data_IF_658335185310
#
_entry.id   IF_658335185310
#
_cell.length_a   1.000
_cell.length_b   1.000
_cell.length_c   1.000
_cell.angle_alpha   90.00
_cell.angle_beta   90.00
_cell.angle_gamma   90.00
#
_symmetry.space_group_name_H-M   'P 1'
#
loop_
_entity.id
_entity.type
_entity.pdbx_description
1 polymer ?
#
# COMPACT_ATOMS: atom_id res chain seq x y z
N UNK A 1 -70.95 0.67 -32.15
CA UNK A 1 -69.82 1.95 -33.39
C UNK A 1 -69.47 2.78 -32.26
N UNK A 2 -67.80 2.36 -31.61
CA UNK A 2 -67.23 1.47 -32.47
C UNK A 2 -65.83 0.43 -31.72
N UNK A 3 -65.07 -0.12 -31.86
CA UNK A 3 -64.43 -1.33 -30.78
C UNK A 3 -63.53 -0.65 -30.61
N UNK A 4 -62.65 -1.20 -29.57
CA UNK A 4 -61.36 -1.31 -29.20
C UNK A 4 -59.74 -0.44 -29.19
N UNK A 5 -59.10 -0.55 -28.20
CA UNK A 5 -58.32 -1.23 -28.11
C UNK A 5 -57.35 -1.16 -26.49
N UNK A 6 -57.99 -2.26 -25.48
CA UNK A 6 -56.94 -2.07 -24.05
C UNK A 6 -55.69 -2.85 -24.46
N UNK A 7 -54.31 -3.00 -23.54
CA UNK A 7 -53.78 -3.70 -23.41
C UNK A 7 -52.74 -3.47 -22.02
N UNK A 8 -52.60 -3.88 -21.41
CA UNK A 8 -52.57 -4.42 -19.99
C UNK A 8 -51.09 -4.49 -19.52
N UNK A 9 -50.39 -4.31 -18.77
CA UNK A 9 -49.05 -4.22 -18.72
C UNK A 9 -48.42 -5.37 -17.86
N UNK A 10 -47.21 -6.26 -17.66
CA UNK A 10 -47.07 -6.99 -16.57
C UNK A 10 -45.56 -6.36 -16.15
N UNK A 11 -44.79 -7.04 -14.81
CA UNK A 11 -44.02 -6.71 -14.53
C UNK A 11 -43.37 -7.68 -14.20
N UNK A 12 -41.84 -7.94 -14.54
CA UNK A 12 -40.88 -8.77 -14.98
C UNK A 12 -39.84 -9.02 -15.09
N UNK A 13 -38.51 -9.08 -14.87
CA UNK A 13 -37.94 -10.22 -13.26
C UNK A 13 -36.44 -10.37 -13.95
N UNK A 14 -35.48 -10.40 -12.63
CA UNK A 14 -34.68 -11.07 -12.30
C UNK A 14 -34.17 -12.22 -13.32
N UNK A 15 -32.93 -12.34 -13.69
CA UNK A 15 -32.76 -13.75 -14.48
C UNK A 15 -31.41 -13.40 -15.50
N UNK A 16 -30.39 -13.75 -15.35
CA UNK A 16 -29.53 -15.25 -15.21
C UNK A 16 -29.16 -15.37 -16.91
N UNK A 17 -28.00 -15.70 -17.26
CA UNK A 17 -27.52 -16.13 -18.77
C UNK A 17 -27.49 -15.21 -19.58
N UNK A 18 -26.13 -14.89 -19.74
CA UNK A 18 -25.58 -14.60 -21.12
C UNK A 18 -24.30 -15.38 -20.86
N UNK A 19 -24.33 -16.63 -21.65
CA UNK A 19 -23.18 -17.65 -22.18
C UNK A 19 -22.05 -16.99 -22.50
N UNK A 20 -20.86 -17.87 -21.40
CA UNK A 20 -20.00 -17.42 -21.79
C UNK A 20 -19.13 -17.83 -23.21
N UNK A 21 -18.78 -17.34 -24.10
CA UNK A 21 -17.41 -17.52 -25.20
C UNK A 21 -16.87 -18.08 -25.27
N UNK A 22 -16.91 -19.80 -25.90
CA UNK A 22 -16.47 -20.50 -25.97
C UNK A 22 -14.60 -20.38 -26.34
N UNK A 23 -13.57 -20.83 -25.36
CA UNK A 23 -12.36 -20.67 -25.38
C UNK A 23 -12.01 -21.28 -26.38
N UNK A 24 -11.28 -20.82 -27.43
CA UNK A 24 -10.40 -21.58 -28.53
C UNK A 24 -9.52 -22.12 -27.62
N UNK A 25 -9.32 -23.50 -27.11
CA UNK A 25 -8.18 -24.04 -26.44
C UNK A 25 -7.08 -23.82 -27.23
N UNK A 26 -6.09 -23.25 -27.49
CA UNK A 26 -4.76 -23.44 -28.56
C UNK A 26 -3.77 -24.03 -27.14
N UNK A 27 -4.17 -25.65 -27.05
CA UNK A 27 -3.24 -26.60 -26.42
C UNK A 27 -2.14 -26.30 -27.58
N UNK A 28 -1.02 -25.22 -27.05
CA UNK A 28 0.44 -24.99 -27.19
C UNK A 28 0.47 -25.59 -25.79
N UNK A 29 1.03 -27.33 -26.05
CA UNK A 29 1.67 -28.15 -25.14
C UNK A 29 3.14 -27.51 -24.92
N UNK A 30 3.00 -27.34 -23.66
CA UNK A 30 4.78 -27.16 -23.48
C UNK A 30 5.27 -28.04 -23.28
N UNK A 31 6.07 -28.29 -24.36
CA UNK A 31 7.09 -29.65 -24.96
C UNK A 31 8.13 -29.25 -23.55
N UNK A 32 8.22 -30.71 -23.05
CA UNK A 32 9.10 -30.85 -21.71
C UNK A 32 10.47 -30.62 -22.64
N UNK A 33 11.02 -29.29 -22.03
CA UNK A 33 12.49 -28.57 -22.25
C UNK A 33 12.78 -29.28 -21.34
N UNK A 34 13.54 -30.47 -21.74
CA UNK A 34 14.50 -30.63 -20.44
C UNK A 34 15.61 -29.57 -20.43
N UNK A 35 15.19 -29.15 -18.93
CA UNK A 35 15.94 -27.98 -18.03
C UNK A 35 17.34 -28.57 -18.26
N UNK A 36 18.29 -27.44 -19.17
CA UNK A 36 19.52 -27.47 -18.83
C UNK A 36 19.93 -26.88 -17.40
N UNK A 37 20.01 -27.22 -16.52
CA UNK A 37 20.07 -26.93 -15.40
C UNK A 37 21.65 -25.87 -15.58
N UNK A 38 21.75 -24.90 -15.88
CA UNK A 38 22.71 -23.71 -15.68
C UNK A 38 23.25 -23.54 -14.59
N UNK A 39 23.88 -23.76 -13.98
CA UNK A 39 24.69 -22.82 -12.48
C UNK A 39 24.74 -21.26 -12.30
N UNK A 40 24.54 -21.08 -13.51
CA UNK A 40 25.23 -19.77 -14.02
C UNK A 40 23.62 -19.06 -14.22
N UNK A 41 23.00 -19.77 -14.07
CA UNK A 41 21.36 -18.93 -14.88
C UNK A 41 21.10 -18.31 -13.20
N UNK A 42 21.65 -19.52 -12.00
CA UNK A 42 21.09 -18.95 -10.54
C UNK A 42 21.92 -18.12 -10.02
N UNK A 43 22.82 -17.91 -10.33
CA UNK A 43 24.24 -16.81 -10.21
C UNK A 43 23.68 -15.19 -11.13
N UNK A 44 23.07 -15.17 -11.90
CA UNK A 44 22.69 -13.66 -13.18
C UNK A 44 21.78 -13.53 -12.24
N UNK A 45 20.65 -14.54 -11.83
CA UNK A 45 19.16 -14.22 -11.27
C UNK A 45 19.42 -13.51 -10.00
N UNK A 46 20.68 -13.73 -9.01
CA UNK A 46 20.78 -13.32 -7.77
C UNK A 46 21.69 -12.11 -7.69
N UNK A 47 21.90 -11.72 -9.18
CA UNK A 47 22.11 -10.29 -9.53
C UNK A 47 21.22 -9.51 -9.82
N UNK A 48 21.12 -9.72 -10.79
CA UNK A 48 19.35 -8.49 -11.21
C UNK A 48 18.65 -8.19 -10.41
N UNK A 49 18.46 -6.79 -10.24
CA UNK A 49 17.72 -5.86 -9.11
C UNK A 49 16.29 -6.04 -9.19
N UNK A 50 15.96 -6.98 -10.81
CA UNK A 50 14.12 -7.01 -10.94
C UNK A 50 14.06 -8.14 -10.85
N UNK A 51 15.16 -9.55 -9.98
CA UNK A 51 14.72 -10.80 -10.03
C UNK A 51 13.80 -11.04 -9.23
N UNK A 52 12.86 -11.14 -8.71
CA UNK A 52 12.03 -11.09 -7.25
C UNK A 52 12.41 -12.62 -6.87
N UNK A 53 13.86 -13.03 -6.15
CA UNK A 53 13.66 -14.10 -5.26
C UNK A 53 13.17 -14.45 -4.73
N UNK A 54 12.57 -15.82 -4.83
CA UNK A 54 11.93 -16.94 -4.93
C UNK A 54 12.89 -17.70 -4.03
N UNK A 55 11.92 -18.19 -2.76
CA UNK A 55 12.74 -19.58 -2.09
C UNK A 55 11.73 -20.84 -1.92
N UNK A 56 12.20 -22.34 -1.77
CA UNK A 56 11.16 -23.24 -2.16
C UNK A 56 10.85 -23.38 0.01
N UNK A 57 10.07 -24.14 -0.24
CA UNK A 57 9.54 -24.25 1.55
C UNK A 57 10.68 -25.26 1.83
N UNK A 58 11.29 -25.90 1.68
CA UNK A 58 13.08 -26.72 2.10
C UNK A 58 13.61 -25.19 2.14
N UNK A 59 14.29 -24.40 1.68
CA UNK A 59 15.13 -23.60 2.05
C UNK A 59 14.35 -22.64 2.88
N UNK A 60 13.24 -22.54 2.81
CA UNK A 60 12.54 -21.49 3.82
C UNK A 60 12.82 -22.34 5.39
N UNK A 61 12.17 -23.41 5.84
CA UNK A 61 12.68 -24.13 7.05
C UNK A 61 14.09 -24.33 7.38
N UNK A 62 15.12 -24.23 6.30
CA UNK A 62 16.72 -24.66 6.96
C UNK A 62 16.72 -22.91 7.54
N UNK A 63 16.80 -21.81 7.32
CA UNK A 63 17.05 -20.39 7.17
C UNK A 63 16.32 -20.09 8.82
N UNK A 64 17.04 -19.27 9.29
CA UNK A 64 16.62 -18.59 10.85
C UNK A 64 15.78 -17.06 10.24
N UNK A 65 14.98 -16.72 10.27
CA UNK A 65 14.54 -15.19 10.15
C UNK A 65 14.28 -14.18 11.83
N UNK A 66 14.83 -13.47 11.35
CA UNK A 66 14.42 -12.34 12.59
C UNK A 66 13.54 -11.71 12.79
N UNK A 67 12.67 -11.60 13.66
CA UNK A 67 11.65 -10.82 13.83
C UNK A 67 12.26 -8.96 13.81
N UNK A 68 11.34 -8.28 12.60
CA UNK A 68 11.76 -6.67 12.13
C UNK A 68 10.94 -6.30 13.87
N UNK A 69 12.21 -5.29 14.22
CA UNK A 69 11.48 -4.75 15.59
C UNK A 69 10.23 -3.67 15.37
N UNK A 70 9.36 -3.67 15.74
CA UNK A 70 8.41 -2.31 15.78
C UNK A 70 8.62 -1.06 15.73
N UNK A 71 8.24 -0.23 15.29
CA UNK A 71 8.02 1.37 15.10
C UNK A 71 6.93 1.77 16.42
N UNK A 72 6.34 1.31 16.62
CA UNK A 72 4.96 1.06 17.63
C UNK A 72 4.57 -0.26 18.16
N UNK A 73 5.08 -0.58 18.53
CA UNK A 73 4.58 -1.95 19.57
C UNK A 73 3.12 -2.00 19.80
N UNK A 74 3.28 -3.37 19.34
CA UNK A 74 1.43 -3.51 18.90
C UNK A 74 0.73 -3.31 17.89
N UNK A 75 1.04 -2.06 16.72
CA UNK A 75 0.64 -0.86 16.16
C UNK A 75 1.18 -1.06 14.79
N UNK A 76 2.54 -0.72 14.65
CA UNK A 76 3.31 -0.91 13.53
C UNK A 76 4.57 -1.01 13.51
N UNK A 77 4.62 -2.13 12.19
CA UNK A 77 5.97 -2.70 12.15
C UNK A 77 6.29 -1.85 10.62
N UNK A 78 7.86 -1.98 10.78
CA UNK A 78 8.49 -1.88 9.54
C UNK A 78 8.04 -2.37 8.01
N UNK A 79 7.54 -1.51 7.11
CA UNK A 79 6.92 -1.81 6.05
C UNK A 79 5.83 -0.54 5.17
N UNK A 80 5.37 -1.18 4.49
CA UNK A 80 4.68 -0.13 3.33
C UNK A 80 2.91 -0.09 3.52
N UNK A 81 2.38 0.73 4.15
CA UNK A 81 0.98 0.58 4.77
C UNK A 81 0.40 1.31 3.76
N UNK A 82 -0.89 1.24 3.82
CA UNK A 82 -1.76 2.32 2.74
C UNK A 82 -3.07 2.41 4.07
N UNK A 83 -3.05 4.12 4.41
CA UNK A 83 -4.09 4.45 5.44
C UNK A 83 -5.01 4.70 4.37
N UNK A 84 -6.60 3.93 4.44
CA UNK A 84 -7.73 4.88 3.16
C UNK A 84 -8.77 5.39 4.22
N UNK A 85 -9.46 6.33 3.58
CA UNK A 85 -10.84 6.54 4.38
C UNK A 85 -11.37 7.94 3.69
N UNK A 86 -12.83 8.31 3.93
CA UNK A 86 -13.25 9.14 3.69
C UNK A 86 -12.53 10.80 4.12
N UNK A 87 -12.97 11.92 2.70
CA UNK A 87 -12.19 12.99 3.14
C UNK A 87 -12.94 13.37 4.40
N UNK A 88 -12.05 14.24 5.20
CA UNK A 88 -12.18 14.92 6.67
C UNK A 88 -12.15 13.77 7.84
N UNK A 89 -12.20 12.70 7.58
CA UNK A 89 -12.16 11.90 8.97
C UNK A 89 -11.33 11.50 9.79
N UNK A 90 -10.49 12.80 9.56
CA UNK A 90 -8.90 12.73 10.15
C UNK A 90 -8.01 12.02 9.91
N UNK A 91 -7.88 11.70 8.56
CA UNK A 91 -6.21 10.58 8.20
C UNK A 91 -5.32 11.65 8.68
N UNK A 92 -5.02 13.03 8.07
CA UNK A 92 -3.90 13.93 7.56
C UNK A 92 -3.72 14.01 9.09
N UNK A 93 -4.41 13.91 10.25
CA UNK A 93 -4.40 14.26 11.65
C UNK A 93 -3.81 13.41 12.44
N UNK A 94 -4.21 11.70 12.45
CA UNK A 94 -3.81 10.70 12.91
C UNK A 94 -1.85 10.54 12.50
N UNK A 95 -1.97 10.76 10.72
CA UNK A 95 -0.32 10.58 10.35
C UNK A 95 0.28 11.52 10.61
N UNK A 96 0.05 13.15 11.34
CA UNK A 96 0.73 13.55 11.65
C UNK A 96 0.76 13.20 13.04
N UNK A 97 0.28 12.68 14.10
CA UNK A 97 -0.01 12.29 15.20
C UNK A 97 1.35 10.99 15.30
N UNK A 98 1.16 9.92 14.16
CA UNK A 98 2.17 8.77 14.05
C UNK A 98 3.77 9.97 13.61
N UNK A 99 3.72 10.85 13.03
CA UNK A 99 4.95 11.34 12.20
C UNK A 99 5.78 12.05 13.90
N UNK A 100 4.67 12.88 14.49
CA UNK A 100 4.92 13.60 15.91
C UNK A 100 5.89 12.00 17.14
N UNK A 101 4.71 11.50 17.32
CA UNK A 101 5.34 10.68 18.71
C UNK A 101 5.85 9.68 18.08
N UNK A 102 6.69 9.18 16.72
CA UNK A 102 7.68 8.28 16.59
C UNK A 102 8.94 9.35 16.41
N UNK A 103 8.63 10.51 16.13
CA UNK A 103 10.20 11.52 15.74
C UNK A 103 9.86 11.87 17.49
N UNK A 104 9.24 11.84 18.66
CA UNK A 104 9.63 12.33 19.67
C UNK A 104 10.09 10.89 20.62
N UNK A 105 9.87 10.06 20.28
CA UNK A 105 9.98 8.90 21.51
C UNK A 105 8.71 9.22 22.93
N UNK A 106 7.43 9.42 22.33
CA UNK A 106 6.78 9.28 22.92
C UNK A 106 5.36 8.55 22.91
N UNK A 107 4.95 7.87 23.90
CA UNK A 107 3.73 6.75 23.98
C UNK A 107 2.68 7.53 22.82
N UNK A 108 2.27 6.74 21.93
CA UNK A 108 0.80 7.27 20.92
C UNK A 108 -0.51 6.56 21.61
N UNK A 109 -1.18 7.16 22.34
CA UNK A 109 -2.04 6.59 23.52
C UNK A 109 -1.37 5.96 24.83
N UNK A 110 -1.33 4.61 24.72
CA UNK A 110 -0.53 3.71 26.00
C UNK A 110 0.80 3.04 24.92
N UNK A 111 0.53 2.69 23.48
CA UNK A 111 1.98 2.01 22.73
C UNK A 111 3.19 3.02 23.11
N UNK A 112 3.64 1.75 23.18
CA UNK A 112 5.61 2.17 23.28
C UNK A 112 6.05 2.61 22.39
N UNK A 113 6.69 3.68 21.99
CA UNK A 113 7.13 4.09 20.59
C UNK A 113 8.40 3.99 20.27
N UNK A 114 9.55 3.44 19.55
CA UNK A 114 10.45 3.35 19.35
C UNK A 114 10.97 5.13 18.78
N UNK A 115 11.05 5.53 19.17
CA UNK A 115 12.35 6.75 18.85
C UNK A 115 12.45 7.03 17.27
N UNK A 116 12.82 7.69 16.33
CA UNK A 116 13.37 7.50 15.09
C UNK A 116 13.10 9.28 14.51
N UNK A 117 14.10 8.67 12.92
CA UNK A 117 13.44 10.11 12.25
C UNK A 117 12.50 10.10 11.61
N UNK A 118 11.79 10.98 11.09
CA UNK A 118 10.75 10.87 10.60
C UNK A 118 11.01 12.10 9.18
N UNK A 119 10.25 11.99 8.23
CA UNK A 119 10.18 12.66 6.93
C UNK A 119 8.64 12.57 6.72
N UNK A 120 8.04 14.09 6.62
CA UNK A 120 6.17 13.67 6.20
C UNK A 120 6.52 14.64 5.10
N UNK A 121 5.46 14.17 3.88
CA UNK A 121 5.04 14.60 2.85
C UNK A 121 4.22 15.19 2.86
N UNK A 122 3.89 16.75 3.73
CA UNK A 122 2.34 16.89 3.08
C UNK A 122 2.00 17.82 2.29
N UNK A 123 2.09 16.92 0.70
CA UNK A 123 2.16 17.30 -0.25
C UNK A 123 0.64 18.25 -0.97
N UNK A 124 -0.62 17.79 -0.16
CA UNK A 124 -1.71 18.19 -0.08
C UNK A 124 -1.70 19.94 0.40
N UNK A 125 -0.78 20.27 1.21
CA UNK A 125 -0.66 21.72 2.26
C UNK A 125 0.29 22.38 1.66
N UNK A 126 0.02 23.74 2.19
CA UNK A 126 0.93 24.84 2.36
C UNK A 126 1.61 24.89 3.84
N UNK A 127 2.65 25.25 3.78
CA UNK A 127 3.13 25.64 5.18
C UNK A 127 2.59 26.32 6.21
N UNK A 128 1.70 27.27 5.51
CA UNK A 128 0.84 28.02 7.03
C UNK A 128 -0.32 26.99 7.13
N UNK A 129 -0.75 26.48 6.39
CA UNK A 129 -1.89 25.31 7.15
C UNK A 129 -1.24 24.31 7.57
N UNK A 130 0.11 23.70 7.18
CA UNK A 130 0.91 22.78 8.14
C UNK A 130 1.34 23.55 9.49
N UNK A 131 1.33 24.59 9.64
CA UNK A 131 2.19 25.19 10.49
C UNK A 131 0.66 25.28 11.85
N UNK A 132 -0.63 25.69 11.10
CA UNK A 132 -1.84 26.15 11.77
C UNK A 132 -2.04 24.31 12.66
N UNK A 133 -2.04 23.18 11.99
CA UNK A 133 -2.35 21.73 12.27
C UNK A 133 -1.42 21.16 13.35
N UNK A 134 0.27 21.33 13.12
CA UNK A 134 1.32 21.62 14.03
C UNK A 134 0.98 21.61 15.40
N UNK A 135 1.04 23.30 15.16
CA UNK A 135 0.79 24.28 16.49
C UNK A 135 -1.00 23.70 17.31
N UNK A 136 -1.74 23.45 16.42
CA UNK A 136 -3.29 23.03 16.94
C UNK A 136 -3.08 21.31 17.73
N UNK A 137 -2.20 21.04 17.32
CA UNK A 137 -2.24 19.77 17.90
C UNK A 137 -1.00 19.39 18.71
N UNK A 138 -0.10 19.82 18.91
CA UNK A 138 1.23 19.97 19.66
C UNK A 138 1.70 21.38 20.61
N UNK A 139 1.05 22.27 20.16
CA UNK A 139 1.43 23.38 20.66
C UNK A 139 2.65 24.25 20.01
N UNK A 140 3.54 24.51 21.18
CA UNK A 140 4.68 25.46 20.84
C UNK A 140 6.46 24.08 21.43
N UNK A 141 5.33 22.54 21.64
CA UNK A 141 6.63 21.59 21.72
C UNK A 141 6.77 21.33 20.07
N UNK A 142 8.64 20.74 20.23
CA UNK A 142 9.52 20.60 19.23
C UNK A 142 10.00 19.29 19.16
N UNK A 143 10.64 18.82 18.13
CA UNK A 143 11.39 18.13 17.85
C UNK A 143 12.42 17.92 16.52
N UNK A 144 13.93 17.76 16.73
CA UNK A 144 14.61 18.00 15.74
C UNK A 144 14.82 16.77 14.87
N UNK A 145 13.83 15.47 14.92
CA UNK A 145 13.76 14.52 13.81
C UNK A 145 12.41 14.43 13.14
N UNK A 146 11.63 15.21 13.31
CA UNK A 146 10.62 15.68 12.55
C UNK A 146 10.60 16.50 11.24
N UNK A 147 10.79 16.31 10.19
CA UNK A 147 11.23 16.58 8.83
C UNK A 147 10.15 17.15 7.90
N UNK A 148 9.65 18.04 7.61
CA UNK A 148 8.11 18.54 7.05
C UNK A 148 9.24 18.87 5.29
N UNK A 149 8.53 18.47 4.06
CA UNK A 149 8.36 19.12 2.82
C UNK A 149 6.70 18.88 2.43
N UNK A 150 6.67 20.03 1.67
CA UNK A 150 5.21 20.42 1.44
C UNK A 150 5.07 19.67 -0.81
N UNK A 151 6.18 19.96 -1.18
CA UNK A 151 6.32 19.69 -2.61
C UNK A 151 7.59 18.29 -2.65
N UNK A 152 7.21 17.53 -3.73
CA UNK A 152 8.32 16.51 -4.54
C UNK A 152 8.13 17.05 -5.55
N UNK A 153 9.39 16.53 -6.45
CA UNK A 153 8.99 16.12 -7.90
C UNK A 153 7.89 15.07 -8.17
N UNK A 154 7.25 14.96 -9.55
CA UNK A 154 6.58 14.10 -10.00
C UNK A 154 7.25 13.07 -10.37
N UNK A 155 6.60 11.59 -10.27
CA UNK A 155 6.77 10.12 -10.43
C UNK A 155 7.63 10.42 -11.65
N UNK A 156 7.35 10.74 -12.55
CA UNK A 156 7.95 11.05 -14.09
C UNK A 156 8.90 11.65 -13.82
N UNK A 157 9.21 12.55 -13.41
CA UNK A 157 10.73 13.53 -12.92
C UNK A 157 11.62 13.17 -12.46
N UNK A 158 12.12 12.02 -11.86
CA UNK A 158 13.28 12.01 -11.57
C UNK A 158 12.88 11.18 -9.83
N UNK A 159 11.94 11.06 -9.24
CA UNK A 159 11.79 10.64 -7.84
C UNK A 159 12.70 9.62 -7.77
N UNK A 160 13.34 8.96 -8.80
CA UNK A 160 14.11 7.27 -8.89
C UNK A 160 15.51 7.93 -9.02
N UNK A 161 15.99 9.15 -9.20
CA UNK A 161 17.13 9.32 -9.78
C UNK A 161 18.52 10.18 -8.65
#
# INVERSE_FOLDING_TARGET
MSEEKEMTAPNVSIGVDTEQSSIEQTTNSISNRDVNFNPFDEFFKKIDPSYMKTVTMQELYQDIYSKKPPVIEGLLYQGTYLFVGSPKIGKSFFMAQLAYHVSTGTPLWDYPVKKGTVLYLALEDDYRRLQERMYRMFGTETTPNLFFSVASMSLNEGLLD
#
